data_IF_684761953021
#
_entry.id   IF_684761953021
#
_cell.length_a   1.000
_cell.length_b   1.000
_cell.length_c   1.000
_cell.angle_alpha   90.00
_cell.angle_beta   90.00
_cell.angle_gamma   90.00
#
_symmetry.space_group_name_H-M   'P 1'
#
loop_
_entity.id
_entity.type
_entity.pdbx_description
1 polymer ?
#
# COMPACT_ATOMS: atom_id res chain seq x y z
N UNK A 1 -20.80 -21.79 1.49
CA UNK A 1 -19.24 -21.24 2.36
C UNK A 1 -18.91 -20.54 1.32
N UNK A 2 -18.22 -19.20 1.84
CA UNK A 2 -17.64 -18.06 0.99
C UNK A 2 -16.85 -17.79 1.78
N UNK A 3 -15.42 -18.60 1.06
CA UNK A 3 -14.32 -18.48 1.62
C UNK A 3 -14.19 -16.68 1.34
N UNK A 4 -13.78 -15.78 2.40
CA UNK A 4 -13.81 -14.58 2.59
C UNK A 4 -11.96 -14.48 2.17
N UNK A 5 -11.91 -14.13 0.44
CA UNK A 5 -10.59 -14.71 0.96
C UNK A 5 -9.72 -13.02 1.25
N UNK A 6 -8.86 -13.12 2.52
CA UNK A 6 -8.28 -12.18 3.09
C UNK A 6 -6.89 -11.53 2.48
N UNK A 7 -6.84 -10.72 1.68
CA UNK A 7 -5.72 -9.99 0.91
C UNK A 7 -4.63 -9.30 2.18
N UNK A 8 -3.82 -9.98 2.39
CA UNK A 8 -2.25 -9.02 3.58
C UNK A 8 -1.85 -8.13 2.63
N UNK A 9 -1.50 -7.24 2.81
CA UNK A 9 -0.15 -6.30 1.91
C UNK A 9 0.76 -6.05 3.51
N UNK A 10 1.60 -6.57 2.53
CA UNK A 10 3.17 -6.59 3.82
C UNK A 10 3.76 -5.57 3.12
N UNK A 11 3.89 -4.39 4.39
CA UNK A 11 4.95 -3.13 3.85
C UNK A 11 5.94 -3.65 4.48
N UNK A 12 7.46 -3.37 3.31
CA UNK A 12 9.16 -3.69 3.97
C UNK A 12 9.13 -1.96 3.87
N UNK A 13 9.15 -1.69 5.18
CA UNK A 13 10.16 -0.40 5.25
C UNK A 13 11.69 -0.99 5.48
N UNK A 14 12.05 -0.02 4.50
CA UNK A 14 13.41 -0.27 3.92
C UNK A 14 14.45 0.79 4.87
N UNK A 15 14.89 0.57 6.29
CA UNK A 15 15.85 1.08 7.06
C UNK A 15 16.56 0.17 7.88
N UNK A 16 16.45 -1.01 8.40
CA UNK A 16 17.01 -1.72 9.17
C UNK A 16 17.56 -3.09 8.78
N UNK A 17 18.84 -3.42 8.69
CA UNK A 17 19.47 -4.54 8.28
C UNK A 17 19.86 -4.56 6.61
N UNK A 18 21.08 -4.63 6.66
CA UNK A 18 21.78 -5.45 5.62
C UNK A 18 21.30 -6.82 5.20
N UNK A 19 21.52 -7.69 4.48
CA UNK A 19 21.53 -9.10 3.65
C UNK A 19 20.25 -9.52 3.89
N UNK A 20 19.04 -9.68 3.75
CA UNK A 20 18.19 -10.69 3.46
C UNK A 20 17.42 -10.49 2.25
N UNK A 21 17.71 -11.74 1.59
CA UNK A 21 16.64 -12.51 0.43
C UNK A 21 15.38 -11.87 0.41
N UNK A 22 15.31 -11.77 -1.21
CA UNK A 22 14.38 -10.86 -1.86
C UNK A 22 13.02 -12.70 -1.75
N UNK A 23 12.12 -12.20 -0.51
CA UNK A 23 11.02 -13.04 -1.13
C UNK A 23 10.48 -13.53 -2.36
N UNK A 24 10.85 -14.48 -3.15
CA UNK A 24 10.21 -14.30 -4.55
C UNK A 24 9.17 -15.27 -4.26
N UNK A 25 8.06 -15.40 -4.36
CA UNK A 25 6.61 -16.25 -4.02
C UNK A 25 6.92 -16.98 -3.53
N UNK A 26 6.51 -16.80 -2.18
CA UNK A 26 6.26 -18.29 -1.15
C UNK A 26 5.82 -17.80 0.14
N UNK A 27 4.85 -17.17 0.26
CA UNK A 27 4.09 -17.75 1.80
C UNK A 27 2.76 -18.93 0.78
N UNK A 28 3.46 -20.31 1.23
CA UNK A 28 2.76 -21.57 0.93
C UNK A 28 1.89 -21.32 2.39
N UNK A 29 0.37 -20.10 2.11
CA UNK A 29 -0.21 -20.52 2.83
C UNK A 29 -1.71 -21.80 2.24
N UNK A 30 -1.57 -22.56 1.95
CA UNK A 30 -2.35 -23.30 1.30
C UNK A 30 -3.70 -23.32 0.46
N UNK A 31 -3.14 -21.63 -0.07
CA UNK A 31 -4.38 -20.86 -0.57
C UNK A 31 -5.39 -20.63 0.18
N UNK A 32 -4.99 -20.04 1.28
CA UNK A 32 -5.77 -19.25 2.27
C UNK A 32 -5.58 -17.83 2.42
N UNK A 33 -4.20 -17.44 1.43
CA UNK A 33 -3.93 -15.60 1.65
C UNK A 33 -2.83 -15.73 0.54
N UNK A 34 -3.07 -14.17 -0.34
CA UNK A 34 -1.93 -14.06 -1.22
C UNK A 34 -1.57 -12.57 -0.69
N UNK A 35 -0.03 -12.68 -0.99
CA UNK A 35 0.69 -11.75 -0.92
C UNK A 35 0.97 -10.93 -2.06
N UNK A 36 0.85 -9.00 -1.95
CA UNK A 36 0.91 -8.78 -3.08
C UNK A 36 2.02 -7.55 -2.67
N UNK A 37 3.00 -8.21 -3.82
CA UNK A 37 4.43 -6.92 -3.44
C UNK A 37 4.10 -5.21 -3.88
N UNK A 38 4.13 -4.15 -3.00
CA UNK A 38 3.82 -2.78 -3.55
C UNK A 38 4.93 -2.33 -3.51
N UNK A 39 5.37 -1.36 -4.31
CA UNK A 39 6.53 -0.57 -4.43
C UNK A 39 6.24 0.98 -3.49
N UNK A 40 7.32 1.47 -3.17
CA UNK A 40 6.56 2.78 -2.53
C UNK A 40 6.15 3.91 -3.46
N UNK A 41 7.09 3.78 -4.44
CA UNK A 41 6.31 4.52 -5.34
C UNK A 41 3.98 4.53 -5.66
N UNK A 42 4.06 3.09 -5.59
CA UNK A 42 2.91 2.83 -5.31
C UNK A 42 2.14 3.02 -4.09
N UNK A 43 3.11 2.71 -2.91
CA UNK A 43 2.50 3.29 -1.90
C UNK A 43 2.01 4.46 -1.83
N UNK A 44 3.27 5.75 -2.37
CA UNK A 44 2.61 7.27 -2.19
C UNK A 44 1.45 7.13 -3.25
N UNK A 45 1.29 6.59 -4.14
CA UNK A 45 -0.35 6.84 -4.74
C UNK A 45 -1.68 6.26 -3.95
N UNK A 46 -1.43 5.25 -3.03
CA UNK A 46 -2.04 5.28 -2.14
C UNK A 46 -2.50 5.82 -0.98
N UNK A 47 -1.40 6.10 -0.49
CA UNK A 47 -1.53 7.48 0.46
C UNK A 47 -1.83 8.71 -0.24
N UNK A 48 -1.88 9.39 -1.15
CA UNK A 48 -2.13 10.35 -1.88
C UNK A 48 -3.61 9.99 -2.03
N UNK A 49 -4.20 8.90 -2.61
CA UNK A 49 -5.31 8.54 -3.07
C UNK A 49 -6.31 8.25 -1.98
N UNK A 50 -6.02 7.92 -0.29
CA UNK A 50 -7.02 8.18 0.84
C UNK A 50 -7.15 9.61 0.99
N UNK A 51 -5.69 10.58 1.33
CA UNK A 51 -5.62 11.50 1.88
C UNK A 51 -6.55 12.34 0.90
N UNK A 52 -6.38 12.49 -0.49
CA UNK A 52 -7.27 13.47 -1.11
C UNK A 52 -8.54 12.99 -1.25
N UNK A 53 -9.48 12.11 -1.05
CA UNK A 53 -10.57 11.29 -1.51
C UNK A 53 -11.32 11.35 0.34
N UNK A 54 -10.75 10.73 0.83
CA UNK A 54 -11.52 10.79 2.40
C UNK A 54 -10.99 11.78 3.48
N UNK A 55 -10.13 12.45 3.33
CA UNK A 55 -9.52 13.38 4.33
C UNK A 55 -8.80 12.77 5.51
N UNK A 56 -8.36 11.17 5.22
CA UNK A 56 -7.65 10.79 6.14
C UNK A 56 -6.06 10.93 5.81
N UNK A 57 -5.15 11.00 6.30
CA UNK A 57 -3.61 10.76 6.37
C UNK A 57 -3.03 9.41 6.99
N UNK A 58 -3.07 8.26 5.94
CA UNK A 58 -2.62 7.00 6.23
C UNK A 58 -1.45 6.60 6.65
N UNK A 59 -1.05 5.58 7.49
CA UNK A 59 0.54 5.52 7.50
C UNK A 59 1.07 5.04 6.30
N UNK A 60 2.22 4.98 6.14
CA UNK A 60 2.73 4.87 5.16
C UNK A 60 2.87 3.37 4.38
N UNK A 61 2.71 2.47 5.71
CA UNK A 61 2.62 0.93 6.08
C UNK A 61 1.62 0.34 5.34
N UNK A 62 0.00 1.43 5.66
CA UNK A 62 -0.92 1.28 5.18
C UNK A 62 -1.53 1.67 3.95
N UNK A 63 -0.50 2.74 3.76
CA UNK A 63 -0.82 2.76 2.15
C UNK A 63 -0.40 2.22 1.07
N UNK A 64 0.16 0.73 1.46
CA UNK A 64 0.56 -0.05 0.61
C UNK A 64 -0.78 -0.94 0.00
N UNK A 65 -1.67 -1.40 0.95
CA UNK A 65 -2.83 -1.71 1.18
C UNK A 65 -3.91 -0.92 0.90
N UNK A 66 -3.74 0.24 0.64
CA UNK A 66 -5.02 1.01 0.32
C UNK A 66 -4.60 0.83 -1.20
N UNK A 67 -3.23 1.07 -1.93
CA UNK A 67 -3.44 1.19 -3.14
C UNK A 67 -3.68 -0.33 -3.80
N UNK A 68 -3.20 -1.35 -3.06
CA UNK A 68 -3.49 -2.94 -3.77
C UNK A 68 -5.17 -3.47 -3.50
N UNK A 69 -5.98 -2.77 -2.49
CA UNK A 69 -7.18 -2.82 -2.19
C UNK A 69 -8.07 -2.28 -4.00
N UNK A 70 -7.25 -0.72 -3.81
CA UNK A 70 -8.45 -0.12 -5.20
C UNK A 70 -8.04 -0.38 -6.17
N UNK A 71 -6.34 -0.81 -6.50
CA UNK A 71 -6.34 -1.99 -7.92
C UNK A 71 -7.05 -3.27 -8.14
N UNK A 72 -7.38 -3.66 -6.67
CA UNK A 72 -8.08 -5.09 -6.66
C UNK A 72 -9.26 -4.90 -6.79
N UNK A 73 -10.36 -3.75 -6.02
CA UNK A 73 -11.75 -3.52 -6.34
C UNK A 73 -11.86 -2.96 -7.75
N UNK A 74 -11.11 -2.44 -8.98
CA UNK A 74 -11.27 -2.48 -10.13
C UNK A 74 -11.40 -3.10 -10.66
N UNK A 75 -11.31 -4.51 -10.73
CA UNK A 75 -11.78 -5.65 -11.22
C UNK A 75 -12.63 -6.53 -10.64
N UNK A 76 -13.29 -6.24 -9.32
CA UNK A 76 -14.64 -6.73 -8.73
C UNK A 76 -15.68 -6.43 -9.17
N UNK A 77 -16.51 -7.26 -8.70
CA UNK A 77 -18.27 -6.98 -9.33
C UNK A 77 -18.68 -6.08 -8.29
N UNK A 78 -19.74 -5.59 -8.59
CA UNK A 78 -20.28 -4.31 -7.34
C UNK A 78 -20.97 -4.87 -6.54
N UNK A 79 -21.18 -6.13 -6.29
CA UNK A 79 -21.72 -6.75 -5.18
C UNK A 79 -20.69 -7.07 -4.35
N UNK A 80 -19.29 -6.92 -4.60
CA UNK A 80 -18.39 -7.60 -3.86
C UNK A 80 -17.47 -6.34 -2.63
N UNK A 81 -17.60 -6.99 -1.45
CA UNK A 81 -17.01 -6.06 -0.40
C UNK A 81 -15.30 -5.82 -0.61
N UNK A 82 -14.51 -5.01 -0.17
CA UNK A 82 -13.49 -4.96 0.24
C UNK A 82 -13.28 -4.50 1.46
N UNK A 83 -12.82 -5.17 2.46
CA UNK A 83 -12.39 -4.50 4.05
C UNK A 83 -10.48 -4.18 3.73
N UNK A 84 -10.13 -2.94 3.93
CA UNK A 84 -8.85 -2.50 3.92
C UNK A 84 -8.51 -2.12 5.83
N UNK A 85 -7.36 -2.46 6.62
CA UNK A 85 -6.83 -2.69 7.60
C UNK A 85 -6.43 -1.60 8.06
N UNK A 86 -6.68 0.00 8.62
CA UNK A 86 -5.57 0.87 8.39
C UNK A 86 -5.08 0.81 9.38
N UNK A 87 -3.79 0.48 9.34
CA UNK A 87 -3.08 0.21 11.11
C UNK A 87 -3.38 1.65 12.08
N UNK A 88 -2.42 2.97 11.14
CA UNK A 88 -1.84 4.17 11.81
C UNK A 88 -2.64 5.14 11.16
N UNK A 89 -2.07 6.31 11.56
CA UNK A 89 -2.08 7.46 11.34
C UNK A 89 -0.89 8.02 10.67
N UNK A 90 -1.06 8.38 9.25
CA UNK A 90 0.57 8.80 9.07
C UNK A 90 1.18 10.58 9.64
N UNK A 91 0.87 10.76 10.67
CA UNK A 91 1.12 12.19 11.22
C UNK A 91 2.81 12.51 11.02
N UNK A 92 3.52 11.15 11.58
CA UNK A 92 5.23 11.02 11.41
C UNK A 92 5.68 10.73 9.89
N UNK A 93 5.10 10.76 9.21
CA UNK A 93 4.79 10.20 8.03
C UNK A 93 4.85 11.22 7.00
N UNK A 94 4.55 12.53 7.17
CA UNK A 94 4.67 13.68 6.51
C UNK A 94 5.88 13.94 5.93
N UNK A 95 6.83 13.93 6.83
CA UNK A 95 8.12 14.82 6.63
C UNK A 95 9.18 13.95 5.29
N UNK A 96 9.15 12.30 5.29
CA UNK A 96 9.44 11.18 4.88
C UNK A 96 8.67 11.26 3.71
N UNK A 97 7.34 11.50 3.26
CA UNK A 97 6.46 11.88 1.80
C UNK A 97 7.58 12.96 1.46
N UNK A 98 7.21 13.89 2.45
CA UNK A 98 7.72 15.57 1.69
C UNK A 98 9.27 14.84 0.96
N UNK A 99 10.23 14.35 1.52
CA UNK A 99 11.79 14.17 1.22
C UNK A 99 11.47 12.99 0.19
N UNK A 100 10.27 11.95 0.17
CA UNK A 100 10.85 11.12 -1.16
C UNK A 100 10.41 11.63 -2.01
N UNK A 101 8.60 12.35 -2.14
CA UNK A 101 8.19 13.01 -3.53
C UNK A 101 9.57 13.90 -4.72
N UNK A 102 9.95 14.08 -4.20
CA UNK A 102 11.20 14.43 -5.62
C UNK A 102 11.50 13.35 -6.25
N UNK A 103 11.86 12.46 -5.86
CA UNK A 103 12.45 11.16 -6.07
C UNK A 103 11.55 10.39 -6.81
N UNK A 104 10.57 9.92 -6.46
CA UNK A 104 9.76 9.03 -6.44
C UNK A 104 7.93 9.79 -7.09
N UNK A 105 8.03 11.09 -6.84
CA UNK A 105 6.69 11.97 -7.89
C UNK A 105 6.54 11.86 -9.02
N UNK A 106 7.88 12.37 -9.74
CA UNK A 106 8.16 11.77 -11.08
C UNK A 106 7.26 10.73 -11.73
N UNK A 107 7.75 9.67 -11.21
CA UNK A 107 7.75 8.44 -11.96
C UNK A 107 5.48 8.00 -11.76
N UNK A 108 5.07 8.89 -10.41
CA UNK A 108 3.58 8.46 -10.53
C UNK A 108 2.51 9.75 -10.63
N UNK A 109 3.37 10.83 -11.46
CA UNK A 109 2.67 11.86 -11.92
C UNK A 109 2.28 12.62 -10.69
N UNK A 110 3.10 12.77 -9.25
CA UNK A 110 2.79 13.52 -7.99
C UNK A 110 4.12 14.26 -8.08
N UNK A 111 4.01 15.67 -8.35
CA UNK A 111 4.86 16.48 -8.08
C UNK A 111 4.84 17.66 -7.24
N UNK A 112 5.48 17.90 -6.49
CA UNK A 112 5.66 18.89 -5.39
C UNK A 112 5.71 20.07 -6.32
N UNK A 113 4.74 21.02 -6.63
CA UNK A 113 4.48 22.33 -7.75
C UNK A 113 4.59 23.49 -6.35
N UNK A 114 6.40 24.61 -6.15
CA UNK A 114 6.00 24.78 -5.55
C UNK A 114 6.28 25.90 -6.46
#
# INVERSE_FOLDING_TARGET
>A
MTEIGRVLSQSTLYSELGKQKRPQSGAETGGRAEFIAVTDAQALLGFKMLSETEGIIPALESAHAIYSGAKMARNMKKIQDVVIYVSGRGDKDIQSVADELPRLGPQIGWDLRF
#
